data_IF_041287158730
#
_entry.id   IF_041287158730
#
_cell.length_a   1.000
_cell.length_b   1.000
_cell.length_c   1.000
_cell.angle_alpha   90.00
_cell.angle_beta   90.00
_cell.angle_gamma   90.00
#
_symmetry.space_group_name_H-M   'P 1'
#
loop_
_entity.id
_entity.type
_entity.pdbx_description
1 polymer ?
#
# COMPACT_ATOMS: atom_id res chain seq x y z
N UNK A 1 -1.31 71.16 5.08
CA UNK A 1 -0.31 70.62 4.06
C UNK A 1 -0.78 69.24 3.82
N UNK A 2 -1.36 68.86 3.09
CA UNK A 2 -2.32 67.32 3.13
C UNK A 2 -0.84 66.48 2.44
N UNK A 3 -0.76 65.83 3.25
CA UNK A 3 0.11 64.59 3.30
C UNK A 3 -0.53 63.60 2.49
N UNK A 4 -0.91 63.85 1.41
CA UNK A 4 -1.47 62.92 -0.06
C UNK A 4 -0.34 62.58 -0.85
N UNK A 5 0.95 62.84 -0.32
CA UNK A 5 1.99 62.10 -1.39
C UNK A 5 2.48 60.98 -0.52
N UNK A 6 2.32 61.16 0.75
CA UNK A 6 2.45 59.73 1.74
C UNK A 6 1.58 58.58 1.66
N UNK A 7 0.44 59.29 1.46
CA UNK A 7 -0.77 58.10 1.29
C UNK A 7 -0.80 57.30 -0.23
N UNK A 8 -0.22 58.42 -0.53
CA UNK A 8 0.27 57.79 -2.33
C UNK A 8 1.13 56.82 -2.27
N UNK A 9 2.67 57.02 -1.76
CA UNK A 9 3.24 56.07 -1.79
C UNK A 9 3.13 55.02 -0.72
N UNK A 10 2.61 55.24 0.25
CA UNK A 10 2.29 53.85 1.30
C UNK A 10 1.33 52.99 0.01
N UNK A 11 0.51 53.81 -0.57
CA UNK A 11 -0.50 52.35 -1.27
C UNK A 11 0.35 51.80 -2.51
N UNK A 12 1.33 52.57 -3.27
CA UNK A 12 2.54 52.02 -5.08
C UNK A 12 3.08 50.91 -3.35
N UNK A 13 3.25 51.33 -2.44
CA UNK A 13 4.11 49.85 -2.05
C UNK A 13 3.56 48.74 -1.49
N UNK A 14 2.23 49.23 -0.92
CA UNK A 14 1.33 47.77 -0.91
C UNK A 14 1.08 46.98 -1.94
N UNK A 15 0.99 47.93 -3.40
CA UNK A 15 0.68 47.00 -4.75
C UNK A 15 1.95 46.19 -4.95
N UNK A 16 2.82 46.73 -4.75
CA UNK A 16 4.31 46.09 -4.96
C UNK A 16 4.36 44.50 -4.18
N UNK A 17 4.39 44.65 -2.48
CA UNK A 17 4.09 44.07 -1.58
C UNK A 17 3.31 42.97 -2.29
N UNK A 18 2.01 43.37 -2.53
CA UNK A 18 1.21 42.42 -2.69
C UNK A 18 0.67 41.38 -4.35
N UNK A 19 2.27 42.13 -5.05
CA UNK A 19 2.42 41.57 -6.85
C UNK A 19 3.25 40.20 -6.01
N UNK A 20 4.44 41.00 -5.38
CA UNK A 20 5.94 39.94 -4.68
C UNK A 20 4.96 38.66 -3.80
N UNK A 21 4.48 38.74 -3.67
CA UNK A 21 3.65 38.11 -2.43
C UNK A 21 3.11 36.67 -3.58
N UNK A 22 2.05 37.49 -4.23
CA UNK A 22 1.15 36.11 -5.57
C UNK A 22 2.28 35.58 -6.18
N UNK A 23 3.32 36.02 -6.58
CA UNK A 23 4.03 35.22 -7.40
C UNK A 23 4.89 34.25 -6.86
N UNK A 24 5.33 34.54 -5.25
CA UNK A 24 5.29 33.26 -4.30
C UNK A 24 4.62 32.05 -4.46
N UNK A 25 3.34 32.51 -4.16
CA UNK A 25 2.08 31.86 -3.82
C UNK A 25 1.93 30.74 -4.64
N UNK A 26 1.75 31.38 -6.53
CA UNK A 26 1.98 30.90 -7.46
C UNK A 26 2.76 29.63 -7.36
N UNK A 27 4.21 29.81 -7.15
CA UNK A 27 4.74 28.78 -7.15
C UNK A 27 4.63 27.59 -6.21
N UNK A 28 4.36 27.85 -4.89
CA UNK A 28 3.98 27.03 -4.14
C UNK A 28 2.81 26.24 -4.12
N UNK A 29 1.59 26.77 -4.87
CA UNK A 29 0.18 26.30 -5.27
C UNK A 29 0.99 25.03 -6.16
N UNK A 30 1.75 25.57 -7.09
CA UNK A 30 2.13 24.44 -8.33
C UNK A 30 2.68 23.50 -8.09
N UNK A 31 3.69 23.72 -6.89
CA UNK A 31 4.47 22.51 -6.33
C UNK A 31 3.38 21.34 -5.67
N UNK A 32 2.42 21.95 -5.04
CA UNK A 32 1.31 21.12 -4.26
C UNK A 32 0.63 20.53 -5.02
N UNK A 33 0.11 20.95 -6.43
CA UNK A 33 -0.37 20.50 -6.76
C UNK A 33 -0.10 19.39 -8.05
N UNK A 34 1.62 19.74 -8.38
CA UNK A 34 2.44 18.61 -8.81
C UNK A 34 2.79 17.32 -7.91
N UNK A 35 2.98 17.35 -6.65
CA UNK A 35 2.44 16.24 -5.61
C UNK A 35 1.18 15.91 -5.32
N UNK A 36 0.34 16.47 -5.33
CA UNK A 36 -1.03 15.52 -4.99
C UNK A 36 -1.14 15.16 -6.61
N UNK A 37 -0.87 15.23 -7.73
CA UNK A 37 -0.88 14.68 -9.05
C UNK A 37 0.28 13.57 -9.05
N UNK A 38 1.38 13.50 -8.75
CA UNK A 38 2.10 12.38 -8.20
C UNK A 38 1.21 10.94 -7.49
N UNK A 39 0.85 11.37 -6.37
CA UNK A 39 -0.14 10.72 -5.23
C UNK A 39 -1.10 10.07 -6.31
N UNK A 40 -2.25 11.12 -6.78
CA UNK A 40 -3.25 9.99 -7.63
C UNK A 40 -2.51 8.77 -8.63
N UNK A 41 -1.69 9.71 -9.10
CA UNK A 41 -0.59 8.83 -10.26
C UNK A 41 -0.28 7.16 -9.65
N UNK A 42 0.37 7.60 -8.34
CA UNK A 42 1.22 6.37 -7.51
C UNK A 42 -0.46 5.54 -7.26
N UNK A 43 -1.36 6.07 -6.82
CA UNK A 43 -2.28 5.18 -6.36
C UNK A 43 -3.07 4.74 -7.45
N UNK A 44 -3.17 5.08 -8.69
CA UNK A 44 -3.57 4.28 -9.58
C UNK A 44 -2.93 3.55 -10.51
N UNK A 45 -1.46 3.55 -10.49
CA UNK A 45 -0.43 2.76 -10.67
C UNK A 45 0.13 1.52 -9.99
N UNK A 46 -0.20 1.53 -8.57
CA UNK A 46 0.22 0.72 -7.36
C UNK A 46 -0.30 -0.35 -7.48
N UNK A 47 -1.75 -0.76 -7.57
CA UNK A 47 -1.70 -1.88 -8.20
C UNK A 47 -1.86 -2.69 -9.32
N UNK A 48 -1.36 -2.09 -10.45
CA UNK A 48 -1.02 -2.77 -11.82
C UNK A 48 0.62 -3.60 -11.77
N UNK A 49 1.00 -2.47 -10.67
CA UNK A 49 2.75 -2.88 -10.57
C UNK A 49 2.43 -4.29 -9.43
N UNK A 50 1.59 -3.85 -8.92
CA UNK A 50 1.41 -5.28 -7.78
C UNK A 50 1.29 -6.08 -8.02
N UNK A 51 0.43 -6.38 -9.24
CA UNK A 51 -0.62 -7.80 -9.58
C UNK A 51 0.69 -8.40 -10.43
N UNK A 52 1.60 -7.32 -11.20
CA UNK A 52 2.84 -7.91 -11.89
C UNK A 52 3.68 -8.51 -10.95
N UNK A 53 4.14 -7.91 -9.87
CA UNK A 53 4.99 -8.46 -9.08
C UNK A 53 4.61 -9.11 -8.03
N UNK A 54 3.22 -9.72 -7.78
CA UNK A 54 2.66 -11.31 -7.23
C UNK A 54 2.90 -12.26 -7.59
N UNK A 55 2.50 -12.42 -9.24
CA UNK A 55 3.32 -13.23 -10.33
C UNK A 55 4.71 -13.75 -10.10
N UNK A 56 5.62 -12.86 -9.73
CA UNK A 56 6.94 -12.60 -10.49
C UNK A 56 7.74 -12.94 -8.91
N UNK A 57 7.32 -12.55 -7.66
CA UNK A 57 8.07 -12.48 -6.32
C UNK A 57 7.74 -13.59 -5.39
N UNK A 58 9.36 -14.07 -5.30
CA UNK A 58 9.51 -15.44 -4.41
C UNK A 58 8.77 -15.01 -3.16
N UNK A 59 8.82 -13.93 -2.93
CA UNK A 59 7.94 -13.72 -0.99
C UNK A 59 6.93 -14.36 -1.35
N UNK A 60 6.21 -14.57 -1.94
CA UNK A 60 4.83 -14.93 -2.35
C UNK A 60 5.01 -16.83 -1.72
N UNK A 61 5.87 -17.53 -2.11
CA UNK A 61 6.19 -18.90 -1.63
C UNK A 61 6.57 -18.71 -0.47
N UNK A 62 7.52 -17.89 -0.17
CA UNK A 62 8.64 -17.78 1.39
C UNK A 62 7.08 -17.41 2.37
N UNK A 63 6.51 -16.47 2.42
CA UNK A 63 5.37 -16.11 3.34
C UNK A 63 4.01 -17.38 3.05
N UNK A 64 4.10 -18.06 2.09
CA UNK A 64 2.78 -19.12 2.18
C UNK A 64 3.59 -20.26 2.91
N UNK A 65 5.03 -20.68 2.66
CA UNK A 65 5.50 -21.56 3.38
C UNK A 65 5.39 -21.47 5.08
N UNK A 66 5.64 -19.93 5.84
CA UNK A 66 6.21 -19.68 7.01
C UNK A 66 4.78 -19.72 7.54
N UNK A 67 3.72 -19.40 6.86
CA UNK A 67 2.36 -19.21 7.37
C UNK A 67 1.65 -20.41 7.73
N UNK A 68 1.96 -21.67 6.63
CA UNK A 68 1.84 -23.39 6.93
C UNK A 68 2.37 -23.80 8.10
N UNK A 69 3.86 -23.32 8.11
CA UNK A 69 4.77 -24.15 9.07
C UNK A 69 3.64 -23.04 10.66
N UNK A 70 3.49 -22.04 10.20
CA UNK A 70 2.88 -21.61 12.04
C UNK A 70 1.36 -22.28 12.44
N UNK A 71 0.62 -22.46 10.65
CA UNK A 71 -0.76 -23.07 11.46
C UNK A 71 -0.46 -24.59 11.71
N UNK A 72 1.02 -25.45 10.99
CA UNK A 72 0.90 -26.41 11.53
C UNK A 72 1.80 -26.90 13.03
N UNK A 73 2.24 -25.80 13.48
CA UNK A 73 2.77 -25.47 14.91
C UNK A 73 1.58 -25.86 15.82
N UNK A 74 0.30 -24.69 15.01
CA UNK A 74 -0.58 -24.53 15.87
C UNK A 74 -1.62 -25.17 15.86
N UNK A 75 -1.70 -26.09 15.20
CA UNK A 75 -2.64 -27.67 14.90
C UNK A 75 -2.17 -28.42 16.31
N UNK A 76 -0.54 -28.47 16.66
CA UNK A 76 -0.10 -29.16 17.19
C UNK A 76 -0.11 -28.57 18.55
N UNK A 77 0.10 -27.07 18.96
CA UNK A 77 0.09 -26.32 20.58
C UNK A 77 -1.01 -26.02 21.22
N UNK A 78 -2.04 -25.93 19.64
CA UNK A 78 -3.55 -25.87 20.49
C UNK A 78 -4.18 -24.37 20.47
N UNK A 79 -3.86 -23.50 19.56
CA UNK A 79 -5.02 -22.36 19.49
C UNK A 79 -6.39 -22.63 18.52
N UNK A 80 -6.65 -23.45 17.91
CA UNK A 80 -7.59 -23.64 17.59
C UNK A 80 -7.84 -25.42 17.29
N UNK A 81 -9.16 -25.81 18.99
CA UNK A 81 -9.37 -26.67 18.91
C UNK A 81 -10.15 -27.71 17.56
N UNK A 82 -10.72 -26.61 17.14
CA UNK A 82 -11.49 -26.75 15.91
C UNK A 82 -11.09 -27.42 14.69
N UNK A 83 -9.76 -26.38 14.04
CA UNK A 83 -8.45 -26.82 12.91
C UNK A 83 -8.29 -28.74 13.87
N UNK A 84 -7.59 -28.83 15.19
CA UNK A 84 -7.21 -29.70 15.51
C UNK A 84 -8.00 -30.92 14.68
N UNK A 85 -9.04 -31.04 15.60
CA UNK A 85 -10.59 -31.47 15.40
C UNK A 85 -10.62 -32.07 13.24
N UNK A 86 -10.74 -31.05 12.82
CA UNK A 86 -10.79 -31.29 11.27
C UNK A 86 -9.88 -32.15 10.51
N UNK A 87 -8.33 -31.46 10.88
CA UNK A 87 -7.68 -32.78 10.86
C UNK A 87 -7.15 -34.04 11.19
N UNK A 88 -7.73 -34.19 12.06
CA UNK A 88 -8.25 -35.79 13.31
C UNK A 88 -8.92 -36.20 12.03
N UNK A 89 -9.98 -35.15 11.52
CA UNK A 89 -11.12 -36.07 10.84
C UNK A 89 -10.54 -36.63 9.81
N UNK A 90 -9.52 -36.06 9.20
CA UNK A 90 -9.35 -36.24 7.84
C UNK A 90 -8.17 -37.28 7.63
N UNK A 91 -7.42 -37.64 9.03
CA UNK A 91 -6.71 -39.04 9.45
C UNK A 91 -7.80 -40.09 9.57
N UNK A 92 -8.89 -40.11 9.43
CA UNK A 92 -9.76 -40.95 10.13
C UNK A 92 -9.91 -40.64 11.93
N UNK A 93 -8.83 -39.87 12.25
CA UNK A 93 -9.61 -40.36 13.58
C UNK A 93 -10.16 -39.49 14.32
N UNK A 94 -11.20 -40.21 14.65
CA UNK A 94 -12.54 -39.46 15.82
C UNK A 94 -12.20 -39.04 17.04
N UNK A 95 -11.94 -37.89 17.51
CA UNK A 95 -11.06 -37.13 18.84
C UNK A 95 -12.38 -37.79 19.86
N UNK A 96 -13.73 -37.57 19.17
CA UNK A 96 -14.81 -37.36 19.92
C UNK A 96 -14.84 -38.87 20.80
N UNK A 97 -15.06 -39.58 19.84
CA UNK A 97 -14.74 -41.50 20.29
C UNK A 97 -13.69 -41.65 20.62
N UNK A 98 -12.61 -41.28 20.79
CA UNK A 98 -11.67 -41.24 21.11
C UNK A 98 -11.48 -40.91 22.99
N UNK A 99 -12.64 -39.84 23.24
CA UNK A 99 -12.75 -39.59 24.26
C UNK A 99 -10.94 -38.54 24.87
N UNK A 100 -10.29 -37.87 23.68
CA UNK A 100 -9.34 -37.26 23.76
C UNK A 100 -9.55 -35.48 23.09
N UNK A 101 -9.91 -34.61 24.21
CA UNK A 101 -9.78 -33.38 24.29
C UNK A 101 -8.72 -32.75 23.32
N UNK A 102 -9.79 -32.00 22.11
CA UNK A 102 -8.37 -31.59 20.65
C UNK A 102 -7.18 -30.77 21.23
N UNK A 103 -7.59 -30.20 22.46
CA UNK A 103 -6.17 -29.46 22.76
C UNK A 103 -5.23 -30.73 23.61
N UNK A 104 -5.07 -31.98 23.98
CA UNK A 104 -4.69 -32.62 24.29
C UNK A 104 -4.59 -33.41 22.86
N UNK A 105 -4.40 -33.21 22.14
CA UNK A 105 -4.70 -34.24 20.64
C UNK A 105 -3.29 -34.28 20.18
N UNK A 106 -1.94 -35.65 20.71
CA UNK A 106 -0.71 -35.66 20.24
C UNK A 106 -0.69 -36.16 19.13
N UNK A 107 -0.15 -35.67 18.00
CA UNK A 107 -0.09 -35.65 16.51
C UNK A 107 1.41 -36.95 16.17
N UNK A 108 1.77 -37.45 17.50
CA UNK A 108 2.90 -38.38 17.11
C UNK A 108 2.83 -39.84 17.27
N UNK A 109 1.83 -39.64 18.80
CA UNK A 109 1.19 -40.86 19.05
C UNK A 109 0.27 -41.98 17.90
N UNK A 110 -0.12 -40.78 17.20
CA UNK A 110 -0.62 -41.61 15.85
C UNK A 110 0.02 -41.65 14.19
N UNK A 111 1.19 -41.41 14.78
CA UNK A 111 2.42 -41.18 13.49
C UNK A 111 1.99 -40.25 12.43
N UNK A 112 1.43 -39.48 12.55
CA UNK A 112 1.08 -38.40 11.66
C UNK A 112 2.55 -37.20 11.81
N UNK A 113 2.87 -37.27 10.80
CA UNK A 113 4.47 -36.68 10.35
C UNK A 113 3.33 -35.11 9.53
N UNK A 114 4.32 -33.82 10.47
CA UNK A 114 4.44 -32.80 9.91
C UNK A 114 3.90 -32.74 8.18
N UNK A 115 4.53 -33.28 7.35
CA UNK A 115 4.50 -33.30 6.06
C UNK A 115 2.92 -34.01 5.83
N UNK A 116 2.21 -34.65 6.11
CA UNK A 116 1.20 -35.31 6.32
C UNK A 116 -0.02 -34.55 6.63
N UNK A 117 -0.12 -34.25 8.41
CA UNK A 117 -0.63 -32.59 8.12
C UNK A 117 -0.47 -31.17 7.58
N UNK A 118 0.71 -31.23 6.86
CA UNK A 118 0.45 -29.97 5.52
C UNK A 118 -0.30 -30.28 4.68
N UNK A 119 -0.14 -31.47 4.47
CA UNK A 119 -0.83 -32.59 2.77
C UNK A 119 -2.25 -32.13 3.25
N UNK A 120 -2.77 -32.21 4.37
CA UNK A 120 -4.30 -32.51 4.62
C UNK A 120 -4.69 -30.98 4.96
N UNK A 121 -3.28 -30.13 5.37
CA UNK A 121 -4.32 -28.82 5.54
C UNK A 121 -4.38 -28.04 3.79
N UNK A 122 -3.67 -28.68 3.15
CA UNK A 122 -3.91 -28.08 1.40
C UNK A 122 -4.62 -28.62 0.92
N UNK A 123 -5.85 -29.85 1.79
CA UNK A 123 -6.90 -30.25 1.17
C UNK A 123 -8.04 -30.18 2.04
N UNK A 124 -7.84 -28.97 3.33
CA UNK A 124 -8.77 -28.76 4.46
C UNK A 124 -10.06 -27.70 4.15
N UNK A 125 -11.06 -27.94 3.60
CA UNK A 125 -12.37 -27.04 3.83
C UNK A 125 -12.59 -27.03 5.32
N UNK A 126 -12.48 -25.63 5.53
CA UNK A 126 -13.04 -25.45 6.83
C UNK A 126 -15.05 -24.84 7.10
N UNK A 127 -15.72 -25.21 7.86
CA UNK A 127 -16.66 -24.41 7.85
C UNK A 127 -16.39 -22.75 8.08
N UNK A 128 -17.04 -22.26 7.61
CA UNK A 128 -17.07 -20.55 7.44
C UNK A 128 -16.74 -20.48 9.33
N UNK A 129 -17.37 -20.45 10.09
CA UNK A 129 -17.19 -19.85 11.58
C UNK A 129 -16.42 -20.47 11.91
N UNK A 130 -15.75 -21.26 11.68
CA UNK A 130 -13.98 -21.55 12.19
C UNK A 130 -13.20 -20.76 11.63
N UNK A 131 -13.08 -20.52 10.29
CA UNK A 131 -12.39 -19.69 9.27
C UNK A 131 -12.31 -18.70 9.96
N UNK A 132 -13.27 -18.08 10.65
CA UNK A 132 -13.36 -16.66 11.47
C UNK A 132 -12.96 -17.05 13.11
N UNK A 133 -13.06 -17.70 13.29
CA UNK A 133 -12.63 -18.34 15.22
C UNK A 133 -11.01 -18.12 14.79
N UNK A 134 -10.52 -19.01 14.24
CA UNK A 134 -9.27 -19.52 13.90
C UNK A 134 -8.52 -17.91 13.52
N UNK A 135 -9.26 -16.74 12.51
CA UNK A 135 -8.78 -16.01 12.37
C UNK A 135 -8.36 -14.75 13.67
N UNK A 136 -9.42 -14.96 14.33
CA UNK A 136 -9.58 -13.86 15.64
C UNK A 136 -8.93 -14.12 16.68
N UNK A 137 -8.49 -15.61 16.80
CA UNK A 137 -7.74 -16.43 17.61
C UNK A 137 -6.20 -16.13 17.48
N UNK A 138 -5.58 -15.58 15.70
CA UNK A 138 -4.37 -15.85 15.26
C UNK A 138 -3.27 -14.67 16.45
N UNK A 139 -3.84 -13.63 17.08
CA UNK A 139 -3.63 -13.32 17.81
C UNK A 139 -2.63 -11.86 16.93
N UNK A 140 -3.27 -11.63 15.55
CA UNK A 140 -3.05 -11.01 14.66
C UNK A 140 -3.13 -9.37 15.06
N UNK A 141 -2.49 -8.18 14.92
CA UNK A 141 -3.36 -6.67 14.78
C UNK A 141 -4.62 -6.66 13.89
N UNK A 142 -5.20 -5.87 14.67
CA UNK A 142 -6.86 -5.44 14.44
C UNK A 142 -7.02 -5.33 13.02
N UNK A 143 -6.27 -4.26 12.06
CA UNK A 143 -6.15 -4.29 11.43
C UNK A 143 -5.90 -5.35 9.67
N UNK A 144 -5.13 -6.29 10.61
CA UNK A 144 -4.86 -7.35 9.47
C UNK A 144 -5.98 -8.81 9.94
N UNK A 145 -6.33 -8.83 11.11
CA UNK A 145 -8.08 -9.69 11.06
C UNK A 145 -8.95 -9.09 10.70
N UNK A 146 -9.30 -7.81 10.72
CA UNK A 146 -10.26 -6.80 9.73
C UNK A 146 -10.17 -7.64 8.20
N UNK A 147 -8.97 -6.86 7.73
CA UNK A 147 -8.60 -7.31 6.22
C UNK A 147 -9.06 -8.58 5.74
N UNK A 148 -8.48 -9.64 6.95
CA UNK A 148 -8.50 -11.05 6.34
C UNK A 148 -10.08 -11.76 6.67
N UNK A 149 -11.16 -11.39 7.60
CA UNK A 149 -12.36 -11.47 7.62
C UNK A 149 -12.77 -10.84 6.26
N UNK A 150 -13.06 -9.71 5.90
CA UNK A 150 -13.70 -9.11 4.94
C UNK A 150 -13.50 -9.55 3.31
N UNK A 151 -12.37 -10.30 3.69
CA UNK A 151 -11.68 -10.65 2.47
C UNK A 151 -11.97 -12.23 1.95
N UNK A 152 -12.58 -12.42 2.95
CA UNK A 152 -12.35 -14.19 3.31
C UNK A 152 -13.48 -14.20 2.61
N UNK A 153 -13.55 -14.93 1.29
CA UNK A 153 -14.60 -15.01 0.08
C UNK A 153 -13.80 -15.76 -0.88
N UNK A 154 -14.97 -16.37 -1.52
CA UNK A 154 -14.26 -17.01 -3.10
C UNK A 154 -13.71 -16.25 -3.96
N UNK A 155 -13.75 -15.26 -4.30
CA UNK A 155 -13.95 -14.50 -5.31
C UNK A 155 -12.32 -13.81 -5.01
N UNK A 156 -12.22 -13.18 -3.82
CA UNK A 156 -10.47 -13.24 -3.71
C UNK A 156 -9.64 -14.40 -3.41
N UNK A 157 -10.05 -15.82 -3.39
CA UNK A 157 -9.26 -16.90 -3.52
C UNK A 157 -9.00 -17.26 -5.12
N UNK A 158 -10.09 -16.83 -5.83
CA UNK A 158 -9.40 -16.83 -7.39
C UNK A 158 -8.86 -15.77 -7.59
N UNK A 159 -8.63 -14.58 -7.28
CA UNK A 159 -7.56 -13.59 -7.50
C UNK A 159 -6.17 -13.87 -7.06
N UNK A 160 -6.37 -14.50 -5.90
CA UNK A 160 -5.31 -15.05 -5.36
C UNK A 160 -4.39 -16.46 -5.75
N UNK A 161 -5.04 -17.41 -6.65
CA UNK A 161 -4.95 -18.54 -7.57
C UNK A 161 -4.59 -19.71 -6.17
N UNK A 162 -5.21 -19.46 -5.21
CA UNK A 162 -5.86 -20.58 -3.97
C UNK A 162 -7.14 -21.08 -3.91
N UNK A 163 -7.18 -22.41 -3.45
CA UNK A 163 -8.48 -23.01 -2.81
C UNK A 163 -8.43 -23.14 -1.51
N UNK A 164 -7.91 -23.37 -1.03
CA UNK A 164 -7.88 -23.23 0.44
C UNK A 164 -8.19 -22.09 1.11
N UNK A 165 -8.33 -22.43 2.70
CA UNK A 165 -8.29 -21.33 3.64
C UNK A 165 -7.60 -21.30 4.22
N UNK A 166 -6.25 -22.39 4.49
CA UNK A 166 -5.01 -21.94 4.32
C UNK A 166 -3.73 -21.21 3.27
N UNK A 167 -4.20 -21.68 2.63
CA UNK A 167 -3.39 -20.90 1.82
C UNK A 167 -3.95 -19.28 1.22
N UNK A 168 -4.97 -19.56 1.57
CA UNK A 168 -5.63 -17.81 1.39
C UNK A 168 -4.66 -17.08 2.74
N UNK A 169 -4.78 -17.35 3.77
CA UNK A 169 -3.92 -16.68 4.81
C UNK A 169 -2.55 -16.27 4.17
N UNK A 170 -2.09 -17.30 4.01
CA UNK A 170 -0.64 -17.34 3.28
C UNK A 170 -0.44 -16.34 2.41
N UNK A 171 -1.24 -16.54 1.19
CA UNK A 171 -1.25 -15.72 -0.07
C UNK A 171 -1.79 -13.91 0.17
N UNK A 172 -2.77 -14.39 0.84
CA UNK A 172 -3.01 -12.94 0.82
C UNK A 172 -2.20 -11.85 1.99
N UNK A 173 -1.35 -12.06 3.14
CA UNK A 173 -0.23 -11.39 3.94
C UNK A 173 0.77 -11.47 2.61
N UNK A 174 1.18 -12.30 1.71
CA UNK A 174 1.91 -12.21 1.01
C UNK A 174 1.67 -10.92 -0.06
N UNK A 175 0.12 -11.06 -0.52
CA UNK A 175 -0.26 -10.04 -0.88
C UNK A 175 -0.11 -8.58 -0.54
N UNK A 176 -0.62 -8.49 0.83
CA UNK A 176 -0.01 -7.05 1.41
C UNK A 176 1.39 -6.61 1.43
N UNK A 177 2.05 -7.88 1.27
CA UNK A 177 3.78 -7.36 1.32
C UNK A 177 4.10 -6.86 0.22
N UNK A 178 3.47 -7.53 -0.80
CA UNK A 178 3.83 -6.76 -2.04
C UNK A 178 3.06 -5.77 -2.41
N UNK A 179 1.72 -5.60 -2.31
CA UNK A 179 1.40 -4.40 -2.39
C UNK A 179 2.20 -2.96 -1.83
N UNK A 180 2.81 -3.84 -0.28
CA UNK A 180 3.78 -2.37 0.12
C UNK A 180 5.13 -2.24 -0.69
N UNK A 181 5.60 -3.60 -1.05
CA UNK A 181 6.63 -3.04 -1.95
C UNK A 181 6.29 -2.43 -3.36
N UNK A 182 5.38 -2.89 -3.80
CA UNK A 182 4.70 -1.99 -5.14
C UNK A 182 4.68 -1.04 -4.85
N UNK A 183 3.89 -0.16 -3.75
CA UNK A 183 4.10 1.47 -3.33
C UNK A 183 5.10 1.87 -3.55
N UNK A 184 6.31 1.39 -2.98
CA UNK A 184 7.35 2.08 -2.84
C UNK A 184 8.47 2.31 -3.98
N UNK A 185 8.04 1.08 -4.99
CA UNK A 185 8.73 1.03 -6.10
C UNK A 185 8.19 2.04 -7.32
N UNK A 186 6.56 1.79 -7.28
CA UNK A 186 5.88 2.48 -8.08
C UNK A 186 6.10 4.38 -7.73
N UNK A 187 5.75 4.67 -6.49
CA UNK A 187 6.11 5.77 -5.58
C UNK A 187 7.67 6.74 -6.00
N UNK A 188 8.82 5.98 -5.99
CA UNK A 188 9.77 6.15 -6.54
C UNK A 188 10.17 6.56 -7.78
N UNK A 189 9.79 5.48 -8.91
CA UNK A 189 9.73 5.77 -10.60
C UNK A 189 8.74 6.61 -11.04
N UNK A 190 7.17 6.83 -10.73
CA UNK A 190 6.65 7.80 -10.84
C UNK A 190 7.30 9.39 -9.82
N UNK A 191 7.77 9.66 -9.04
CA UNK A 191 8.13 10.77 -8.37
C UNK A 191 9.35 11.24 -9.51
N UNK A 192 10.04 10.42 -9.90
CA UNK A 192 11.07 10.66 -10.58
C UNK A 192 10.33 11.37 -12.36
N UNK A 193 9.62 10.57 -12.58
CA UNK A 193 9.09 10.89 -13.54
C UNK A 193 8.40 12.23 -14.11
N UNK A 194 7.65 12.04 -13.18
CA UNK A 194 6.93 13.43 -12.83
C UNK A 194 7.88 15.04 -12.70
N UNK A 195 9.24 14.52 -11.94
CA UNK A 195 10.23 15.45 -11.66
C UNK A 195 10.28 15.97 -13.30
N UNK A 196 11.37 14.70 -13.82
CA UNK A 196 11.70 14.82 -15.04
C UNK A 196 10.50 15.76 -16.20
N UNK A 197 9.51 15.55 -16.57
CA UNK A 197 8.66 16.57 -17.32
C UNK A 197 8.00 17.46 -16.48
N UNK A 198 8.41 17.69 -15.01
CA UNK A 198 8.15 19.30 -14.36
C UNK A 198 9.55 19.99 -14.68
N UNK A 199 10.42 19.69 -15.07
CA UNK A 199 11.95 20.00 -15.08
C UNK A 199 12.25 20.27 -16.81
N UNK A 200 11.29 19.61 -17.78
CA UNK A 200 11.51 20.08 -19.16
C UNK A 200 10.31 21.21 -19.55
N UNK A 201 8.90 20.75 -18.26
CA UNK A 201 7.98 21.90 -19.12
C UNK A 201 8.52 23.58 -18.21
N UNK A 202 9.29 23.29 -17.25
CA UNK A 202 10.17 24.84 -16.38
C UNK A 202 10.83 25.10 -17.65
N UNK A 203 11.80 24.19 -18.25
CA UNK A 203 13.15 24.79 -19.56
C UNK A 203 11.94 25.24 -21.03
N UNK A 204 10.71 25.12 -21.01
CA UNK A 204 9.95 25.49 -22.12
C UNK A 204 9.13 26.88 -21.42
N UNK A 205 8.66 26.66 -20.13
CA UNK A 205 8.55 28.18 -19.57
C UNK A 205 9.53 29.14 -19.51
N UNK A 206 10.75 28.64 -19.61
CA UNK A 206 11.95 30.22 -20.05
C UNK A 206 11.59 30.62 -21.46
N UNK A 207 10.74 30.69 -22.45
CA UNK A 207 10.51 31.35 -23.19
C UNK A 207 11.01 32.98 -23.08
N UNK A 208 12.14 33.44 -23.83
CA UNK A 208 13.31 34.70 -24.20
C UNK A 208 12.30 35.56 -23.73
N UNK A 209 10.97 35.58 -23.39
CA UNK A 209 9.92 36.71 -23.35
C UNK A 209 10.50 37.46 -21.48
N UNK A 210 10.59 36.98 -21.19
CA UNK A 210 10.84 37.89 -19.67
C UNK A 210 12.46 38.40 -19.90
N UNK A 211 12.90 38.07 -20.58
CA UNK A 211 13.99 38.71 -21.06
C UNK A 211 14.14 39.88 -22.16
N UNK A 212 13.11 39.56 -22.41
CA UNK A 212 12.61 40.56 -23.92
C UNK A 212 11.78 42.13 -23.32
N UNK A 213 11.19 41.92 -22.05
CA UNK A 213 10.67 42.68 -21.03
C UNK A 213 11.79 43.83 -20.19
N UNK A 214 12.76 42.84 -19.95
CA UNK A 214 13.78 43.32 -19.25
C UNK A 214 14.75 44.49 -20.16
N UNK A 215 15.02 44.46 -21.74
CA UNK A 215 15.26 45.09 -22.81
C UNK A 215 14.03 46.35 -22.94
N UNK A 216 13.15 45.98 -22.82
CA UNK A 216 11.73 47.01 -23.19
C UNK A 216 11.92 47.88 -21.94
N UNK A 217 12.54 47.76 -20.67
CA UNK A 217 12.45 48.25 -19.74
C UNK A 217 13.60 49.43 -19.53
N UNK A 218 15.15 48.64 -19.87
CA UNK A 218 16.22 49.03 -19.76
C UNK A 218 16.16 50.60 -20.96
N UNK A 219 15.37 49.88 -21.87
CA UNK A 219 15.26 51.12 -23.40
C UNK A 219 14.54 52.37 -22.79
N UNK A 220 13.38 52.06 -22.20
CA UNK A 220 12.70 53.58 -21.74
C UNK A 220 13.37 54.17 -20.87
N UNK A 221 13.80 53.57 -19.96
CA UNK A 221 14.72 54.43 -18.84
C UNK A 221 16.02 54.93 -19.76
N UNK A 222 16.53 54.37 -20.71
CA UNK A 222 17.60 55.22 -21.59
C UNK A 222 17.36 56.53 -22.03
N UNK A 223 15.63 55.93 -23.10
CA UNK A 223 15.14 57.59 -23.41
C UNK A 223 14.69 58.60 -22.66
N UNK A 224 13.80 58.55 -21.52
CA UNK A 224 13.64 59.34 -20.35
C UNK A 224 14.59 60.29 -19.72
N UNK A 225 16.06 59.53 -20.25
CA UNK A 225 17.32 60.41 -19.48
C UNK A 225 17.62 61.42 -20.78
N UNK A 226 17.09 61.34 -21.72
CA UNK A 226 18.09 61.92 -23.11
C UNK A 226 17.00 63.14 -23.58
N UNK A 227 16.04 62.99 -23.10
CA UNK A 227 15.00 64.54 -22.51
C UNK A 227 15.26 65.51 -21.82
#
# INVERSE_FOLDING_TARGET
MDNWLLVFVGCLFLIFMIIGFIRGAIKIVVSLAATIVTLIVVVIATPYVSNVMYKVLPVKDMVQSECRSFLIREAKEGLSSGLVQKVAELTGINLQEAGIAPENFNWENYGISDQQVEEMLGKLELPRELQIQTIEKAGLPEYLTEKLLENNNSEVYKQLGVESFVDYIGAYLAKIIVDILAFLITFLVVTILVRTIMYALNIIGDLPVLHGLNRVQVRFLVWEQRL
#
